data_IF_800887958037
#
_entry.id   IF_800887958037
#
_cell.length_a   1.000
_cell.length_b   1.000
_cell.length_c   1.000
_cell.angle_alpha   90.00
_cell.angle_beta   90.00
_cell.angle_gamma   90.00
#
_symmetry.space_group_name_H-M   'P 1'
#
loop_
_entity.id
_entity.type
_entity.pdbx_description
1 polymer ?
#
# COMPACT_ATOMS: atom_id res chain seq x y z
N UNK A 1 0.91 13.09 6.38
CA UNK A 1 -0.11 11.82 6.31
C UNK A 1 -0.53 11.98 4.37
N UNK A 2 -0.36 10.90 3.78
CA UNK A 2 -0.71 11.10 2.27
C UNK A 2 -0.97 9.78 1.78
N UNK A 3 -1.79 9.72 0.46
CA UNK A 3 -1.74 8.36 -0.18
C UNK A 3 -0.82 8.01 -1.48
N UNK A 4 0.19 8.91 -1.76
CA UNK A 4 1.57 8.70 -2.46
C UNK A 4 2.76 7.90 -1.71
N UNK A 5 2.61 6.68 -2.15
CA UNK A 5 3.54 5.96 -1.75
C UNK A 5 5.32 6.43 -1.90
N UNK A 6 5.03 6.76 -3.44
CA UNK A 6 6.53 6.86 -3.54
C UNK A 6 7.11 8.08 -2.61
N UNK A 7 6.40 9.35 -2.22
CA UNK A 7 6.57 9.80 -1.31
C UNK A 7 7.16 9.37 -0.19
N UNK A 8 6.41 8.41 0.89
CA UNK A 8 6.56 7.91 1.51
C UNK A 8 7.89 7.14 1.74
N UNK A 9 8.40 6.50 0.66
CA UNK A 9 9.44 5.97 0.22
C UNK A 9 10.64 6.56 0.64
N UNK A 10 10.23 7.93 0.43
CA UNK A 10 11.65 9.17 0.28
C UNK A 10 11.67 9.52 1.63
N UNK A 11 10.97 9.58 2.38
CA UNK A 11 11.14 10.67 3.24
C UNK A 11 10.58 10.18 4.89
N UNK A 12 10.36 8.78 4.53
CA UNK A 12 10.03 8.10 6.34
C UNK A 12 10.71 6.85 6.14
N UNK A 13 11.18 6.63 7.40
CA UNK A 13 11.60 6.03 8.18
C UNK A 13 10.40 5.10 8.87
N UNK A 14 9.39 5.01 9.45
CA UNK A 14 8.47 4.44 9.63
C UNK A 14 6.91 4.96 9.14
N UNK A 15 6.16 3.59 8.67
CA UNK A 15 4.97 4.03 8.18
C UNK A 15 3.84 3.67 8.96
N UNK A 16 2.74 4.36 8.87
CA UNK A 16 1.26 3.73 9.65
C UNK A 16 0.51 3.29 8.09
N UNK A 17 -0.23 2.56 7.98
CA UNK A 17 -1.04 2.29 7.07
C UNK A 17 -2.74 2.07 7.43
N UNK A 18 -3.66 3.15 7.34
CA UNK A 18 -5.08 3.30 7.79
C UNK A 18 -6.00 2.82 6.85
N UNK A 19 -7.21 2.13 7.29
CA UNK A 19 -8.19 1.58 6.39
C UNK A 19 -9.66 1.46 7.45
N UNK A 20 -10.49 2.37 7.09
CA UNK A 20 -12.14 2.53 7.44
C UNK A 20 -11.55 2.51 9.60
N UNK A 21 -10.72 3.66 9.49
CA UNK A 21 -10.75 4.38 10.93
C UNK A 21 -9.70 3.56 11.80
N UNK A 22 -9.22 2.49 11.01
CA UNK A 22 -8.74 1.27 12.01
C UNK A 22 -7.16 1.19 11.48
N UNK A 23 -6.11 0.85 12.21
CA UNK A 23 -4.75 0.59 11.88
C UNK A 23 -4.14 -0.97 11.30
N UNK A 24 -3.99 -0.90 9.91
CA UNK A 24 -4.20 -2.06 9.21
C UNK A 24 -2.55 -2.97 9.52
N UNK A 25 -2.05 -1.89 9.17
CA UNK A 25 -0.47 -2.56 9.44
C UNK A 25 0.50 -1.12 9.59
N UNK A 26 1.51 -1.35 10.78
CA UNK A 26 2.76 -0.74 10.66
C UNK A 26 4.42 -0.75 10.93
N UNK A 27 4.80 -0.44 10.90
CA UNK A 27 6.38 -0.58 11.05
C UNK A 27 7.44 0.33 9.97
N UNK A 28 8.70 -0.08 9.88
CA UNK A 28 9.85 0.10 9.15
C UNK A 28 9.45 0.47 7.77
N UNK A 29 9.25 1.69 6.74
CA UNK A 29 9.12 2.05 5.81
C UNK A 29 9.21 0.89 4.96
N UNK A 30 10.66 0.63 5.01
CA UNK A 30 11.29 -0.28 3.83
C UNK A 30 11.03 -1.78 4.22
N UNK A 31 10.17 -2.30 5.44
CA UNK A 31 10.34 -3.50 5.29
C UNK A 31 8.49 -3.48 5.37
N UNK A 32 7.70 -2.19 5.01
CA UNK A 32 5.81 -2.35 5.57
C UNK A 32 5.89 -2.11 3.39
N UNK A 33 7.04 -1.71 2.26
CA UNK A 33 6.78 -1.17 1.38
C UNK A 33 7.34 -2.61 0.54
N UNK A 34 8.30 -3.35 1.33
CA UNK A 34 9.47 -4.24 0.77
C UNK A 34 8.17 -5.68 0.67
N UNK A 35 8.00 -5.87 1.61
CA UNK A 35 7.05 -7.32 2.61
C UNK A 35 6.04 -6.65 3.04
N UNK A 36 4.86 -6.04 2.52
CA UNK A 36 3.44 -6.20 2.91
C UNK A 36 2.59 -7.20 3.65
N UNK A 37 2.46 -7.35 5.04
CA UNK A 37 1.70 -8.65 5.79
C UNK A 37 0.36 -8.43 5.49
N UNK A 38 -0.58 -7.07 5.22
CA UNK A 38 -1.93 -6.95 5.15
C UNK A 38 -2.55 -6.66 3.96
N UNK A 39 -3.62 -7.74 3.18
CA UNK A 39 -3.73 -7.43 2.24
C UNK A 39 -4.08 -6.38 1.49
N UNK A 40 -4.89 -5.26 2.25
CA UNK A 40 -4.76 -3.86 1.93
C UNK A 40 -3.68 -2.77 1.86
N UNK A 41 -2.80 -3.54 2.35
CA UNK A 41 -1.75 -2.91 2.14
C UNK A 41 -0.79 -3.44 0.70
N UNK A 42 -0.93 -4.54 0.63
CA UNK A 42 -0.20 -5.89 -0.89
C UNK A 42 -1.12 -4.18 -1.79
N UNK A 43 -2.54 -4.33 -1.69
CA UNK A 43 -3.27 -3.50 -2.55
C UNK A 43 -2.77 -2.87 -2.98
N UNK A 44 -2.88 -1.82 -2.03
CA UNK A 44 -2.11 0.05 -2.22
C UNK A 44 -0.83 -0.01 -3.24
N UNK A 45 0.11 -1.03 -2.75
CA UNK A 45 1.37 -1.23 -3.60
C UNK A 45 1.35 -1.43 -5.15
N UNK A 46 0.18 -2.56 -5.00
CA UNK A 46 -0.09 -2.83 -6.97
C UNK A 46 -0.40 -2.43 -7.47
N UNK A 47 -1.50 -0.73 -6.90
CA UNK A 47 -2.52 0.12 -7.35
C UNK A 47 -1.15 0.72 -7.76
N UNK A 48 -0.27 1.48 -7.52
CA UNK A 48 1.42 2.20 -8.15
C UNK A 48 1.46 1.75 -9.45
N UNK A 49 0.90 2.00 -10.60
CA UNK A 49 1.76 2.14 -12.05
C UNK A 49 2.43 1.44 -12.37
N UNK A 50 2.68 0.83 -12.98
CA UNK A 50 4.42 0.10 -13.66
C UNK A 50 3.98 -0.73 -15.12
N UNK A 51 5.09 -0.64 -15.80
CA UNK A 51 4.78 -1.53 -17.07
C UNK A 51 4.36 -2.51 -16.86
N UNK A 52 3.43 -3.24 -17.80
CA UNK A 52 2.44 -4.43 -17.70
C UNK A 52 0.98 -4.53 -16.18
N UNK A 53 0.69 -2.98 -16.12
CA UNK A 53 0.02 -3.05 -14.59
C UNK A 53 -1.79 -3.02 -15.42
N UNK A 54 -2.22 -3.96 -14.85
CA UNK A 54 -3.82 -4.02 -15.19
C UNK A 54 -4.83 -3.69 -14.14
N UNK A 55 -5.13 -2.32 -14.46
CA UNK A 55 -6.46 -1.92 -13.79
C UNK A 55 -7.95 -2.26 -13.27
N UNK A 56 -8.35 -3.11 -14.52
CA UNK A 56 -9.40 -4.28 -13.98
C UNK A 56 -9.17 -5.15 -12.87
N UNK A 57 -7.74 -5.78 -13.01
CA UNK A 57 -7.40 -6.92 -11.64
C UNK A 57 -7.64 -6.11 -10.48
N UNK A 58 -6.88 -5.18 -10.58
CA UNK A 58 -6.55 -4.19 -8.99
C UNK A 58 -8.17 -3.97 -8.69
N UNK A 59 -9.27 -3.28 -9.84
CA UNK A 59 -10.90 -2.91 -9.49
C UNK A 59 -11.17 -4.32 -8.76
N UNK A 60 -10.96 -5.09 -9.53
CA UNK A 60 -11.55 -6.75 -9.09
C UNK A 60 -11.15 -7.25 -7.84
N UNK A 61 -9.57 -6.93 -7.25
CA UNK A 61 -9.00 -7.64 -6.07
C UNK A 61 -9.29 -6.52 -4.91
N UNK A 62 -9.91 -4.85 -5.21
CA UNK A 62 -10.25 -3.82 -4.29
C UNK A 62 -11.82 -4.63 -3.87
N UNK A 63 -12.84 -4.85 -4.78
CA UNK A 63 -13.89 -5.40 -4.51
C UNK A 63 -13.98 -6.84 -3.58
N UNK A 64 -12.91 -7.75 -3.41
CA UNK A 64 -12.43 -8.61 -2.24
C UNK A 64 -12.50 -8.26 -1.04
N UNK A 65 -11.72 -6.81 -0.68
CA UNK A 65 -11.23 -6.53 0.66
C UNK A 65 -12.30 -5.98 1.29
#
# INVERSE_FOLDING_TARGET
>A
ITHDLGVVRCVTDDVIVMRHGRIVEAGATAAVLAAPRHPYTRLLLDSVPHPGWDPEQIAAARRAL
#
